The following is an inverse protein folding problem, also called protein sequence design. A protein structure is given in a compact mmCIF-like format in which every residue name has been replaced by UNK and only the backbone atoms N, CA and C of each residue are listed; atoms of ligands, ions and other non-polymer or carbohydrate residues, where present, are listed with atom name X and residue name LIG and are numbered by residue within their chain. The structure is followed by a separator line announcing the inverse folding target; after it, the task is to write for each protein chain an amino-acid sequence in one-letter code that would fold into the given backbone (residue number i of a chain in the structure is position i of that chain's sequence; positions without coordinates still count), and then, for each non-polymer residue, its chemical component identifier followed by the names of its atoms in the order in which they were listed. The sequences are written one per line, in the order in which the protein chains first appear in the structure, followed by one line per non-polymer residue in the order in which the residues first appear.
data_IF_879589215331
#
_entry.id   IF_879589215331
#
_cell.length_a   1.000
_cell.length_b   1.000
_cell.length_c   1.000
_cell.angle_alpha   90.00
_cell.angle_beta   90.00
_cell.angle_gamma   90.00
#
_symmetry.space_group_name_H-M   'P 1'
#
loop_
_entity.id
_entity.type
_entity.pdbx_description
1 polymer ?
#
# COMPACT_ATOMS: atom_id res chain seq x y z
N UNK A 1 -14.76 13.40 -0.99
CA UNK A 1 -14.00 12.79 -0.56
C UNK A 1 -13.85 11.47 -1.38
N UNK A 2 -12.42 11.99 -2.35
CA UNK A 2 -11.60 11.42 -3.45
C UNK A 2 -10.91 10.37 -3.18
N UNK A 3 -10.94 9.00 -2.91
CA UNK A 3 -10.36 8.11 -2.72
C UNK A 3 -9.38 7.68 -4.52
N UNK A 4 -8.66 8.19 -5.32
CA UNK A 4 -8.53 7.81 -6.22
C UNK A 4 -8.67 6.42 -6.94
N UNK A 5 -9.53 6.19 -7.96
CA UNK A 5 -9.54 5.09 -8.59
C UNK A 5 -8.36 4.48 -9.53
N UNK A 6 -7.57 3.80 -9.00
CA UNK A 6 -6.57 3.38 -9.35
C UNK A 6 -6.21 2.24 -8.58
N UNK A 7 -6.51 0.95 -8.39
CA UNK A 7 -6.15 -0.35 -7.55
C UNK A 7 -4.66 -0.10 -7.05
N UNK A 8 -4.85 0.51 -5.83
CA UNK A 8 -3.41 0.93 -5.35
C UNK A 8 -3.01 -0.13 -4.29
N UNK A 9 -1.57 -0.09 -4.70
CA UNK A 9 -0.57 -1.10 -3.42
C UNK A 9 -1.04 -1.25 -2.72
N UNK A 10 -1.63 -0.44 -1.44
CA UNK A 10 -2.49 -0.18 0.07
C UNK A 10 -3.51 -1.30 -0.62
N UNK A 11 -3.92 -1.53 -1.42
CA UNK A 11 -5.55 -2.65 -1.44
C UNK A 11 -4.98 -3.90 -1.78
N UNK A 12 -3.67 -4.14 -2.73
CA UNK A 12 -3.22 -5.47 -3.24
C UNK A 12 -2.60 -5.91 -1.62
N UNK A 13 -2.21 -5.03 -0.77
CA UNK A 13 -1.76 -5.50 0.59
C UNK A 13 -3.18 -5.57 1.67
N UNK A 14 -3.91 -4.81 1.48
CA UNK A 14 -5.05 -5.45 1.83
C UNK A 14 -5.34 -6.72 1.66
N UNK A 15 -5.76 -7.02 0.26
CA UNK A 15 -5.98 -8.40 -0.62
C UNK A 15 -5.09 -9.40 0.04
N UNK A 16 -3.40 -8.94 0.49
CA UNK A 16 -2.86 -9.90 1.06
C UNK A 16 -2.81 -10.03 2.41
N UNK A 17 -3.87 -9.61 2.91
CA UNK A 17 -4.19 -9.86 4.75
C UNK A 17 -2.54 -9.13 5.11
N UNK A 18 -1.50 -8.20 4.65
CA UNK A 18 -0.80 -7.93 5.21
C UNK A 18 -1.09 -6.33 5.83
N UNK A 19 -1.54 -5.59 5.64
CA UNK A 19 -2.35 -4.56 6.07
C UNK A 19 -3.80 -4.72 6.74
N UNK A 20 -3.97 -3.72 7.80
CA UNK A 20 -5.71 -3.84 8.15
C UNK A 20 -5.62 -2.69 6.99
N UNK A 21 -7.12 -2.35 7.17
CA UNK A 21 -7.87 -0.98 6.80
C UNK A 21 -7.45 0.61 7.75
N UNK A 22 -7.24 0.38 9.14
CA UNK A 22 -6.58 0.98 9.86
C UNK A 22 -5.23 1.46 9.74
N UNK A 23 -4.60 0.50 9.44
CA UNK A 23 -3.27 0.69 9.32
C UNK A 23 -2.34 1.33 8.22
N UNK A 24 -3.68 0.80 7.05
CA UNK A 24 -3.60 1.52 5.64
C UNK A 24 -3.95 3.16 5.71
N UNK A 25 -5.07 3.53 6.64
CA UNK A 25 -5.59 5.02 6.94
C UNK A 25 -4.49 5.90 7.76
N UNK A 26 -3.74 4.80 8.42
CA UNK A 26 -2.65 5.85 9.71
C UNK A 26 -1.55 5.81 8.21
N UNK A 27 -0.75 5.16 7.59
CA UNK A 27 0.14 5.06 6.76
C UNK A 27 -0.22 6.54 5.63
N UNK A 28 -1.65 6.23 5.09
CA UNK A 28 -2.11 7.90 4.48
C UNK A 28 -2.23 8.74 5.08
N UNK A 29 -2.46 9.36 6.44
CA UNK A 29 -2.65 10.15 7.09
C UNK A 29 -0.49 10.75 7.13
N UNK A 30 0.12 9.47 7.68
CA UNK A 30 1.41 10.08 7.16
C UNK A 30 2.66 10.30 6.38
N UNK A 31 1.47 9.88 4.90
CA UNK A 31 1.88 10.10 4.05
C UNK A 31 1.94 11.38 3.16
N UNK A 32 0.57 11.74 3.69
CA UNK A 32 -0.14 12.86 3.78
C UNK A 32 1.04 14.18 4.16
N UNK A 33 1.70 14.07 5.30
CA UNK A 33 2.42 15.00 6.01
C UNK A 33 4.15 14.26 5.33
N UNK A 34 4.46 13.37 5.69
CA UNK A 34 5.72 12.91 4.87
C UNK A 34 6.21 13.28 3.25
N UNK A 35 4.80 12.87 2.52
CA UNK A 35 5.11 12.86 1.43
C UNK A 35 5.78 11.29 1.41
N UNK A 36 5.58 10.61 -0.45
CA UNK A 36 6.24 9.47 -0.90
C UNK A 36 5.69 8.39 -1.17
N UNK A 37 6.23 7.16 -0.91
CA UNK A 37 5.29 6.11 -1.48
C UNK A 37 5.01 5.29 -0.37
N UNK A 38 3.46 5.41 -0.25
CA UNK A 38 2.74 4.10 0.86
C UNK A 38 3.12 3.42 0.77
N UNK A 39 3.92 2.14 0.11
CA UNK A 39 4.80 1.08 0.59
C UNK A 39 5.61 1.31 1.67
N UNK A 40 6.20 2.07 1.46
CA UNK A 40 7.73 2.98 1.85
C UNK A 40 6.76 3.30 3.30
N UNK A 41 5.93 4.10 3.57
CA UNK A 41 5.59 4.17 4.97
C UNK A 41 4.79 2.91 6.28
N UNK A 42 3.96 1.99 5.24
CA UNK A 42 3.92 0.82 5.63
C UNK A 42 5.12 0.40 6.34
N UNK A 43 5.94 0.15 5.45
CA UNK A 43 7.58 -0.65 6.09
C UNK A 43 7.72 0.52 7.00
N UNK A 44 8.03 1.45 7.47
CA UNK A 44 8.14 1.97 8.17
C UNK A 44 7.65 2.23 9.77
N UNK A 45 6.74 1.64 8.95
CA UNK A 45 5.83 1.90 10.62
C UNK A 45 5.99 -0.01 10.60
N UNK A 46 6.13 -0.39 9.92
CA UNK A 46 6.84 -2.04 10.75
C UNK A 46 5.69 -2.44 10.42
N UNK A 47 4.25 -2.19 9.81
CA UNK A 47 3.03 -3.02 9.31
C UNK A 47 3.51 -4.24 8.42
N UNK A 48 4.37 -4.04 7.11
CA UNK A 48 5.06 -4.78 6.31
C UNK A 48 5.98 -4.89 6.06
N UNK A 49 6.66 -5.72 5.54
CA UNK A 49 8.35 -6.09 5.34
C UNK A 49 8.36 -5.30 3.34
N UNK A 50 9.51 -5.01 3.15
CA UNK A 50 10.03 -4.58 1.84
C UNK A 50 9.82 -5.89 0.82
N UNK A 51 9.90 -7.36 1.36
CA UNK A 51 9.22 -8.43 0.52
C UNK A 51 7.69 -8.29 0.31
N UNK A 52 6.88 -8.38 0.96
CA UNK A 52 5.70 -7.85 0.71
C UNK A 52 4.95 -6.72 -0.14
N UNK A 53 5.63 -5.07 0.19
CA UNK A 53 5.63 -4.78 -0.87
C UNK A 53 6.06 -4.85 -2.16
N UNK A 54 7.20 -5.72 -2.68
CA UNK A 54 7.93 -6.39 -3.52
C UNK A 54 6.75 -7.34 -4.21
N UNK A 55 6.23 -8.14 -3.76
CA UNK A 55 5.03 -8.93 -3.68
C UNK A 55 3.94 -8.48 -4.54
N UNK A 56 3.65 -7.12 -3.66
CA UNK A 56 1.87 -6.64 -3.78
C UNK A 56 2.37 -5.86 -4.97
N UNK A 57 3.63 -5.30 -5.11
CA UNK A 57 4.02 -4.67 -6.59
C UNK A 57 4.16 -5.70 -7.78
N UNK A 58 4.84 -6.69 -7.68
CA UNK A 58 4.41 -7.60 -8.51
C UNK A 58 3.28 -8.22 -9.34
N UNK A 59 2.18 -8.28 -8.21
CA UNK A 59 1.03 -8.54 -8.46
C UNK A 59 0.11 -6.86 -9.47
N UNK A 60 0.76 -6.32 -8.61
CA UNK A 60 0.36 -4.80 -9.18
C UNK A 60 0.16 -4.59 -10.41
N UNK A 61 2.03 -5.40 -11.40
CA UNK A 61 1.95 -4.74 -12.37
C UNK A 61 1.72 -6.32 -13.03
N UNK A 62 1.42 -7.20 -12.32
CA UNK A 62 0.99 -8.69 -13.51
C UNK A 62 -0.63 -8.15 -13.68
N UNK A 63 -1.31 -7.30 -12.83
CA UNK A 63 -2.64 -7.26 -13.52
C UNK A 63 -2.59 -5.76 -13.77
N UNK A 64 -1.44 -5.27 -14.28
CA UNK A 64 -1.76 -4.40 -15.20
C UNK A 64 -1.68 -4.67 -16.93
N UNK A 65 -1.61 -6.24 -17.10
CA UNK A 65 -1.47 -6.63 -18.59
C UNK A 65 -3.32 -6.89 -18.63
N UNK A 66 -4.24 -6.08 -19.28
CA UNK A 66 -5.10 -6.25 -20.23
C UNK A 66 -5.57 -4.72 -20.21
#
# INVERSE_FOLDING_TARGET
MTVPTQKRLGQVLMEMEKVTQKQLEEALEIKKQKGGAIGAVLVDLGYCEKDDISAALAIQAGMRRV
#
